data_IF_938570972933
#
_entry.id   IF_938570972933
#
_cell.length_a   1.000
_cell.length_b   1.000
_cell.length_c   1.000
_cell.angle_alpha   90.00
_cell.angle_beta   90.00
_cell.angle_gamma   90.00
#
_symmetry.space_group_name_H-M   'P 1'
#
loop_
_entity.id
_entity.type
_entity.pdbx_description
1 polymer ?
#
# COMPACT_ATOMS: atom_id res chain seq x y z
N UNK A 1 -10.02 -12.11 6.47
CA UNK A 1 -9.77 -13.93 5.62
C UNK A 1 -9.10 -13.67 4.17
N UNK A 2 -9.25 -12.74 3.12
CA UNK A 2 -8.41 -12.96 1.86
C UNK A 2 -7.41 -12.59 1.65
N UNK A 3 -6.52 -11.63 2.60
CA UNK A 3 -5.48 -10.96 2.37
C UNK A 3 -4.28 -11.68 2.89
N UNK A 4 -5.19 -12.60 4.29
CA UNK A 4 -4.20 -14.10 4.80
C UNK A 4 -3.90 -14.93 4.02
N UNK A 5 -4.95 -15.29 3.21
CA UNK A 5 -5.09 -16.47 2.28
C UNK A 5 -4.08 -15.98 1.29
N UNK A 6 -4.27 -14.92 0.82
CA UNK A 6 -3.14 -14.66 -0.72
C UNK A 6 -1.72 -14.54 -0.26
N UNK A 7 -1.61 -13.92 1.10
CA UNK A 7 -0.08 -13.53 1.43
C UNK A 7 0.16 -15.06 2.14
N UNK A 8 -0.28 -16.09 2.42
CA UNK A 8 0.16 -17.31 2.62
C UNK A 8 0.46 -17.77 1.65
N UNK A 9 -0.34 -18.07 0.60
CA UNK A 9 -0.57 -18.51 -1.04
C UNK A 9 1.19 -18.00 -1.69
N UNK A 10 0.55 -16.62 -1.98
CA UNK A 10 2.55 -16.17 -2.14
C UNK A 10 3.39 -16.65 -1.95
N UNK A 11 3.88 -16.68 -0.69
CA UNK A 11 4.94 -16.95 0.00
C UNK A 11 5.23 -18.93 0.09
N UNK A 12 4.46 -19.19 0.00
CA UNK A 12 4.52 -20.90 -0.25
C UNK A 12 4.72 -21.31 -1.95
N UNK A 13 3.81 -20.20 -3.14
CA UNK A 13 4.25 -20.76 -4.13
C UNK A 13 5.55 -20.16 -4.78
N UNK A 14 6.21 -19.24 -4.24
CA UNK A 14 7.77 -18.63 -4.80
C UNK A 14 8.27 -19.83 -5.13
N UNK A 15 8.95 -20.73 -4.00
CA UNK A 15 9.66 -21.87 -4.57
C UNK A 15 9.30 -22.76 -5.87
N UNK A 16 7.59 -22.92 -5.78
CA UNK A 16 7.17 -23.70 -6.45
C UNK A 16 7.34 -22.82 -8.06
N UNK A 17 7.02 -21.93 -8.03
CA UNK A 17 7.33 -20.72 -9.47
C UNK A 17 8.97 -21.10 -10.06
N UNK A 18 10.04 -20.71 -8.87
CA UNK A 18 11.01 -21.24 -9.71
C UNK A 18 11.46 -22.65 -10.01
N UNK A 19 10.65 -23.60 -9.08
CA UNK A 19 10.80 -24.64 -9.69
C UNK A 19 10.20 -25.25 -11.35
N UNK A 20 9.43 -24.99 -11.42
CA UNK A 20 7.81 -24.79 -12.72
C UNK A 20 8.62 -23.79 -13.81
N UNK A 21 8.88 -22.63 -13.54
CA UNK A 21 9.21 -21.84 -14.34
C UNK A 21 10.76 -21.65 -15.06
N UNK A 22 12.02 -22.58 -14.09
CA UNK A 22 13.12 -22.24 -13.72
C UNK A 22 13.28 -20.53 -13.91
N UNK A 23 14.88 -20.09 -13.26
CA UNK A 23 15.43 -19.37 -12.95
C UNK A 23 15.46 -18.09 -14.44
N UNK A 24 15.50 -18.53 -15.84
CA UNK A 24 15.03 -17.36 -16.72
C UNK A 24 13.60 -16.57 -16.86
N UNK A 25 12.82 -17.91 -16.78
CA UNK A 25 11.08 -17.51 -17.16
C UNK A 25 10.27 -16.43 -16.07
N UNK A 26 11.31 -16.98 -14.80
CA UNK A 26 10.92 -16.71 -13.59
C UNK A 26 11.00 -14.81 -13.57
N UNK A 27 12.65 -14.89 -13.74
CA UNK A 27 13.00 -13.70 -14.55
C UNK A 27 12.56 -12.70 -15.30
N UNK A 28 12.22 -13.19 -16.20
CA UNK A 28 11.45 -12.19 -17.31
C UNK A 28 9.94 -11.88 -16.50
N UNK A 29 9.16 -12.47 -15.53
CA UNK A 29 7.87 -12.15 -15.19
C UNK A 29 8.45 -10.89 -14.22
N UNK A 30 9.74 -10.96 -13.41
CA UNK A 30 9.81 -9.84 -12.47
C UNK A 30 10.53 -9.01 -13.29
N UNK A 31 10.91 -9.08 -14.37
CA UNK A 31 10.91 -7.37 -15.30
C UNK A 31 9.97 -7.15 -15.75
N UNK A 32 8.99 -7.74 -16.57
CA UNK A 32 7.59 -7.04 -16.56
C UNK A 32 7.11 -6.79 -14.97
N UNK A 33 7.15 -7.35 -14.62
CA UNK A 33 6.80 -6.39 -13.01
C UNK A 33 7.36 -5.21 -12.39
N UNK A 34 8.12 -5.24 -12.61
CA UNK A 34 9.19 -4.19 -12.26
C UNK A 34 8.77 -2.88 -12.89
N UNK A 35 9.28 -3.04 -14.13
CA UNK A 35 8.51 -2.11 -15.25
C UNK A 35 7.23 -1.52 -15.11
N UNK A 36 6.21 -2.33 -15.06
CA UNK A 36 4.82 -2.05 -14.77
C UNK A 36 5.02 -1.06 -13.34
N UNK A 37 5.52 -1.80 -12.50
CA UNK A 37 5.43 -0.71 -11.32
C UNK A 37 6.05 0.30 -11.55
N UNK A 38 7.27 0.67 -12.53
CA UNK A 38 7.64 2.26 -12.80
C UNK A 38 6.74 2.95 -13.35
N UNK A 39 5.70 2.26 -13.95
CA UNK A 39 4.68 3.29 -14.71
C UNK A 39 3.63 3.47 -14.30
N UNK A 40 3.67 3.31 -12.29
CA UNK A 40 2.82 3.95 -11.20
C UNK A 40 2.42 5.34 -11.17
N UNK A 41 2.68 5.52 -12.21
CA UNK A 41 2.06 7.37 -12.56
C UNK A 41 1.34 7.35 -13.63
N UNK A 42 0.90 6.38 -14.24
CA UNK A 42 0.38 6.77 -15.61
C UNK A 42 -0.78 7.95 -15.55
N UNK A 43 -1.78 8.10 -14.52
CA UNK A 43 -3.05 8.52 -14.48
C UNK A 43 -2.62 9.91 -14.02
N UNK A 44 -1.16 10.14 -13.55
CA UNK A 44 -0.68 11.59 -13.55
C UNK A 44 -1.68 12.25 -11.89
N UNK A 45 -2.41 11.45 -10.93
CA UNK A 45 -2.93 11.61 -10.16
C UNK A 45 -4.37 11.96 -10.20
N UNK A 46 -4.63 11.93 -11.56
CA UNK A 46 -6.25 12.44 -11.98
C UNK A 46 -7.36 11.57 -11.40
N UNK A 47 -7.24 10.39 -11.07
CA UNK A 47 -8.03 9.53 -10.51
C UNK A 47 -8.35 9.85 -9.26
N UNK A 48 -7.06 10.50 -7.93
CA UNK A 48 -7.51 10.91 -7.14
C UNK A 48 -8.20 12.35 -6.93
N UNK A 49 -7.44 12.95 -8.11
CA UNK A 49 -8.16 14.50 -8.18
C UNK A 49 -9.95 14.45 -8.21
N UNK A 50 -10.12 13.17 -9.69
CA UNK A 50 -11.89 13.25 -10.05
C UNK A 50 -12.69 12.91 -8.59
N UNK A 51 -11.99 11.63 -7.99
CA UNK A 51 -12.59 11.13 -6.86
C UNK A 51 -13.21 12.43 -5.80
N UNK A 52 -11.88 13.00 -5.31
CA UNK A 52 -11.75 14.21 -4.43
C UNK A 52 -13.17 15.28 -4.96
N UNK A 53 -13.08 16.03 -6.09
CA UNK A 53 -14.56 16.84 -6.68
C UNK A 53 -15.52 15.99 -6.45
N UNK A 54 -15.49 14.94 -6.95
CA UNK A 54 -17.01 14.26 -7.08
C UNK A 54 -17.36 14.15 -5.64
N UNK A 55 -16.32 13.73 -4.65
CA UNK A 55 -17.26 13.19 -3.06
C UNK A 55 -17.77 14.71 -2.76
N UNK A 56 -16.99 16.14 -2.80
CA UNK A 56 -17.26 17.60 -2.83
C UNK A 56 -18.80 17.85 -3.20
N UNK A 57 -19.17 17.46 -4.87
CA UNK A 57 -20.13 17.66 -5.46
C UNK A 57 -21.34 17.00 -5.06
N UNK A 58 -20.76 15.52 -4.80
CA UNK A 58 -22.03 14.80 -3.96
C UNK A 58 -22.63 15.07 -2.38
N UNK A 59 -21.45 15.44 -1.90
CA UNK A 59 -21.68 15.89 -0.28
C UNK A 59 -22.40 17.70 -0.64
N UNK A 60 -22.33 18.51 -1.30
CA UNK A 60 -22.78 19.28 -1.67
C UNK A 60 -24.40 18.99 -2.73
N UNK A 61 -24.43 17.77 -2.83
CA UNK A 61 -26.02 17.89 -3.73
C UNK A 61 -25.89 18.36 -5.14
N UNK A 62 -24.76 18.44 -5.78
CA UNK A 62 -24.62 19.36 -7.00
C UNK A 62 -24.27 17.72 -8.28
N UNK A 63 -25.29 17.38 -8.35
CA UNK A 63 -25.83 16.21 -9.56
C UNK A 63 -24.88 16.53 -11.16
N UNK A 64 -25.37 18.30 -11.19
CA UNK A 64 -24.30 18.71 -12.54
C UNK A 64 -22.78 18.65 -12.31
N UNK A 65 -22.33 18.91 -11.00
CA UNK A 65 -21.20 19.22 -11.13
C UNK A 65 -20.26 17.59 -10.94
N UNK A 66 -20.75 16.47 -10.16
CA UNK A 66 -20.97 15.02 -10.34
C UNK A 66 -20.16 15.00 -12.15
N UNK A 67 -21.33 14.89 -12.64
CA UNK A 67 -20.99 14.49 -14.17
C UNK A 67 -20.34 15.21 -14.85
N UNK A 68 -20.03 16.49 -14.49
CA UNK A 68 -19.09 17.68 -15.22
C UNK A 68 -17.90 17.08 -15.10
N UNK A 69 -17.44 17.12 -13.61
CA UNK A 69 -16.23 16.16 -13.07
C UNK A 69 -15.68 14.88 -13.77
N UNK A 70 -16.68 14.41 -14.00
CA UNK A 70 -16.62 12.57 -13.85
C UNK A 70 -16.56 12.43 -16.10
N UNK A 71 -17.13 13.59 -16.50
CA UNK A 71 -16.80 13.24 -17.98
C UNK A 71 -15.46 13.49 -18.37
N UNK A 72 -15.23 15.17 -17.25
CA UNK A 72 -13.27 15.59 -17.76
C UNK A 72 -12.41 14.48 -17.46
N UNK A 73 -12.61 14.25 -16.10
CA UNK A 73 -11.84 13.45 -16.02
C UNK A 73 -11.51 12.21 -16.80
N UNK A 74 -12.66 11.50 -17.35
CA UNK A 74 -12.19 10.87 -19.00
C UNK A 74 -11.99 11.37 -19.90
N UNK A 75 -12.21 12.08 -20.17
CA UNK A 75 -11.61 12.73 -21.87
C UNK A 75 -9.81 13.28 -21.78
N UNK A 76 -9.65 12.83 -20.19
CA UNK A 76 -8.06 13.05 -20.14
C UNK A 76 -7.29 11.81 -19.97
N UNK A 77 -8.16 11.18 -18.75
CA UNK A 77 -7.21 9.96 -18.66
C UNK A 77 -7.00 8.72 -19.54
N UNK A 78 -8.69 8.87 -20.06
CA UNK A 78 -8.27 7.53 -21.36
C UNK A 78 -7.66 7.95 -22.27
N UNK A 79 -6.83 8.97 -23.17
CA UNK A 79 -6.00 8.95 -23.75
C UNK A 79 -4.84 9.01 -23.18
N UNK A 80 -4.59 9.55 -22.09
CA UNK A 80 -3.07 9.46 -21.24
C UNK A 80 -2.70 8.11 -20.85
N UNK A 81 -3.88 7.59 -20.32
CA UNK A 81 -3.19 5.93 -19.92
C UNK A 81 -2.98 5.30 -21.17
N UNK A 82 -3.77 5.50 -22.16
CA UNK A 82 -3.81 4.48 -23.51
C UNK A 82 -2.16 5.05 -24.21
N UNK A 83 -1.92 5.89 -24.41
CA UNK A 83 -0.64 6.97 -25.01
C UNK A 83 0.78 6.01 -23.80
N UNK A 84 0.76 5.92 -22.24
CA UNK A 84 1.58 5.56 -21.77
C UNK A 84 1.66 4.16 -21.90
N UNK A 85 0.30 3.18 -21.78
CA UNK A 85 0.12 1.87 -22.32
C UNK A 85 1.35 1.54 -23.17
N UNK A 86 0.86 2.16 -24.20
CA UNK A 86 1.35 2.28 -25.87
C UNK A 86 3.12 2.36 -26.13
N UNK A 87 3.33 3.62 -24.92
CA UNK A 87 5.01 3.70 -24.43
C UNK A 87 5.47 2.39 -24.28
N UNK A 88 4.76 2.15 -23.14
CA UNK A 88 5.32 0.41 -22.71
C UNK A 88 5.38 -0.28 -23.00
N UNK A 89 4.35 -0.79 -24.29
CA UNK A 89 4.62 -1.89 -24.64
C UNK A 89 6.25 -1.51 -26.05
N UNK A 90 5.79 -0.29 -26.71
CA UNK A 90 6.70 0.15 -27.33
C UNK A 90 8.28 -0.20 -27.04
N UNK A 91 8.82 0.49 -25.98
CA UNK A 91 10.08 0.45 -25.45
C UNK A 91 10.25 -0.90 -24.76
N UNK A 92 9.12 -1.43 -24.23
CA UNK A 92 9.47 -2.89 -23.49
C UNK A 92 9.35 -4.24 -24.96
N UNK A 93 9.13 -4.16 -26.30
CA UNK A 93 9.28 -4.78 -27.30
C UNK A 93 10.47 -4.87 -28.14
N UNK A 94 10.97 -3.41 -28.20
CA UNK A 94 12.05 -2.59 -29.05
C UNK A 94 13.28 -3.09 -28.31
N UNK A 95 13.40 -2.45 -26.87
CA UNK A 95 14.46 -2.65 -25.98
C UNK A 95 14.16 -3.33 -24.86
N UNK A 96 13.45 -4.11 -24.36
CA UNK A 96 13.30 -5.45 -23.54
C UNK A 96 14.38 -6.38 -23.83
N UNK A 97 14.05 -7.15 -25.08
CA UNK A 97 15.12 -8.06 -25.03
C UNK A 97 16.83 -7.74 -25.37
N UNK A 98 17.05 -6.59 -25.54
CA UNK A 98 18.68 -6.03 -25.61
C UNK A 98 19.06 -5.83 -23.85
N UNK A 99 18.51 -4.84 -22.93
CA UNK A 99 17.98 -4.87 -21.97
C UNK A 99 18.63 -5.75 -20.95
N UNK A 100 17.79 -6.77 -20.78
CA UNK A 100 18.11 -8.26 -20.64
C UNK A 100 18.62 -9.00 -20.55
N UNK A 101 19.26 -8.78 -22.01
CA UNK A 101 20.30 -9.79 -22.94
C UNK A 101 19.86 -11.23 -22.92
N UNK A 102 18.33 -11.11 -23.36
CA UNK A 102 17.36 -12.19 -23.72
C UNK A 102 17.73 -12.28 -24.86
N UNK A 103 17.68 -13.52 -25.54
CA UNK A 103 18.26 -14.09 -27.35
C UNK A 103 17.06 -15.09 -27.59
N UNK A 104 16.64 -15.49 -28.65
CA UNK A 104 16.02 -16.29 -29.64
C UNK A 104 14.79 -16.47 -29.34
N UNK A 105 14.06 -17.62 -28.57
CA UNK A 105 12.63 -18.07 -28.36
C UNK A 105 11.89 -17.05 -27.13
N UNK A 106 13.00 -16.79 -26.65
CA UNK A 106 13.00 -16.14 -24.94
C UNK A 106 12.78 -14.57 -25.35
N UNK A 107 13.46 -14.05 -26.51
CA UNK A 107 13.17 -12.89 -26.23
C UNK A 107 11.46 -12.78 -27.20
N UNK A 108 11.08 -13.51 -28.08
CA UNK A 108 9.32 -13.86 -28.58
C UNK A 108 8.69 -13.55 -27.43
N UNK A 109 8.62 -14.79 -26.04
CA UNK A 109 8.25 -14.70 -25.15
C UNK A 109 8.03 -13.22 -24.30
N UNK A 110 9.27 -12.79 -24.20
CA UNK A 110 9.13 -11.15 -23.61
C UNK A 110 8.66 -10.31 -24.17
N UNK A 111 8.77 -10.39 -25.45
CA UNK A 111 7.76 -9.10 -26.40
C UNK A 111 6.32 -9.28 -26.14
N UNK A 112 5.85 -10.66 -25.99
CA UNK A 112 4.51 -11.01 -25.89
C UNK A 112 4.21 -10.86 -24.49
N UNK A 113 4.80 -11.04 -23.43
CA UNK A 113 4.89 -10.69 -21.89
C UNK A 113 4.71 -9.40 -21.78
N UNK A 114 5.19 -8.21 -22.87
CA UNK A 114 5.61 -6.91 -22.63
C UNK A 114 3.76 -6.22 -22.92
N UNK A 115 3.54 -7.07 -24.31
CA UNK A 115 2.41 -6.53 -24.82
C UNK A 115 1.48 -6.87 -23.93
N UNK A 116 1.01 -8.10 -23.39
CA UNK A 116 0.52 -8.18 -21.95
C UNK A 116 0.45 -7.47 -20.88
N UNK A 117 1.41 -7.32 -20.47
CA UNK A 117 2.29 -6.37 -19.52
C UNK A 117 1.12 -4.77 -20.04
N UNK A 118 1.12 -4.10 -20.55
CA UNK A 118 0.78 -2.97 -21.29
C UNK A 118 -0.74 -2.75 -21.22
N UNK A 119 -1.59 -3.89 -21.85
CA UNK A 119 -2.98 -4.47 -21.72
C UNK A 119 -3.27 -4.33 -20.23
N UNK A 120 -2.60 -5.37 -19.34
CA UNK A 120 -2.72 -4.70 -17.78
C UNK A 120 -2.39 -3.38 -17.03
N UNK A 121 -1.79 -3.01 -17.69
CA UNK A 121 -1.43 -1.45 -17.21
C UNK A 121 -2.96 -0.90 -17.65
N UNK A 122 -3.15 -0.90 -19.11
CA UNK A 122 -4.35 -0.32 -19.65
C UNK A 122 -5.49 0.13 -18.44
N UNK A 123 -5.48 -1.36 -18.24
CA UNK A 123 -7.07 -2.19 -17.67
C UNK A 123 -7.11 -1.33 -16.27
N UNK A 124 -5.72 -1.67 -15.72
CA UNK A 124 -5.12 -1.03 -14.26
C UNK A 124 -6.01 0.14 -13.97
N UNK A 125 -5.41 0.97 -14.36
CA UNK A 125 -5.20 2.50 -14.90
C UNK A 125 -6.53 3.17 -15.22
N UNK A 126 -7.08 2.69 -16.11
CA UNK A 126 -8.25 3.42 -16.62
C UNK A 126 -9.18 2.90 -15.57
N UNK A 127 -9.37 1.01 -15.27
CA UNK A 127 -10.32 0.93 -14.01
C UNK A 127 -10.66 1.74 -13.34
N UNK A 128 -9.09 2.06 -12.28
CA UNK A 128 -9.19 2.90 -11.21
C UNK A 128 -9.91 4.47 -11.39
N UNK A 129 -10.12 4.67 -12.30
CA UNK A 129 -11.18 5.66 -12.41
C UNK A 129 -12.73 5.06 -11.76
N UNK A 130 -13.13 3.80 -12.26
CA UNK A 130 -14.20 3.41 -11.94
C UNK A 130 -14.34 2.90 -10.53
N UNK A 131 -13.27 2.48 -10.05
CA UNK A 131 -12.86 2.30 -8.66
C UNK A 131 -13.11 3.44 -7.71
N UNK A 132 -12.81 4.80 -8.05
CA UNK A 132 -12.70 5.71 -7.57
C UNK A 132 -14.40 6.26 -7.36
N UNK A 133 -14.83 6.42 -8.18
CA UNK A 133 -16.58 6.47 -8.70
C UNK A 133 -17.60 5.46 -7.64
N UNK A 134 -17.04 4.32 -7.57
CA UNK A 134 -17.56 2.99 -6.57
C UNK A 134 -17.29 3.44 -4.94
N UNK A 135 -15.58 3.66 -5.07
CA UNK A 135 -15.82 4.93 -3.79
C UNK A 135 -16.00 6.14 -2.90
N UNK A 136 -16.85 7.07 -4.20
CA UNK A 136 -17.05 7.94 -3.89
C UNK A 136 -18.39 8.09 -3.52
N UNK A 137 -19.43 6.53 -3.68
CA UNK A 137 -20.22 6.44 -3.25
C UNK A 137 -20.64 5.01 -2.66
N UNK A 138 -19.56 5.28 -1.62
CA UNK A 138 -19.32 4.47 -0.30
C UNK A 138 -19.66 3.08 -0.49
N UNK A 139 -19.36 2.30 -1.76
CA UNK A 139 -19.83 0.79 -2.25
C UNK A 139 -18.59 0.01 -1.63
N UNK A 140 -18.05 0.20 -0.78
CA UNK A 140 -17.19 -0.61 -0.23
C UNK A 140 -16.96 -1.94 0.12
N UNK A 141 -18.26 -2.75 0.32
CA UNK A 141 -18.57 -3.75 0.41
C UNK A 141 -18.91 -4.28 -0.83
N UNK A 142 -19.07 -3.56 -2.10
CA UNK A 142 -18.92 -4.33 -3.35
C UNK A 142 -17.58 -4.16 -3.98
N UNK A 143 -16.42 -2.85 -3.70
CA UNK A 143 -15.58 -3.31 -4.06
C UNK A 143 -14.04 -3.88 -3.07
N UNK A 144 -15.00 -4.11 -2.05
CA UNK A 144 -13.96 -5.34 -1.24
C UNK A 144 -14.03 -6.70 -1.76
N UNK A 145 -15.55 -7.14 -2.24
CA UNK A 145 -15.95 -8.32 -1.94
C UNK A 145 -15.15 -8.63 -3.70
N UNK A 146 -15.36 -7.76 -4.50
CA UNK A 146 -14.58 -7.91 -6.16
C UNK A 146 -12.99 -8.18 -6.22
N UNK A 147 -12.16 -7.25 -4.89
CA UNK A 147 -11.03 -7.14 -4.95
C UNK A 147 -10.68 -8.49 -3.67
N UNK A 148 -10.87 -8.28 -3.03
CA UNK A 148 -10.81 -9.53 -2.31
C UNK A 148 -11.18 -10.97 -3.12
N UNK A 149 -12.01 -11.19 -3.81
CA UNK A 149 -12.17 -12.34 -4.46
C UNK A 149 -11.35 -12.35 -5.72
N UNK A 150 -10.98 -11.50 -6.56
CA UNK A 150 -10.14 -11.27 -7.72
C UNK A 150 -8.82 -11.68 -7.42
N UNK A 151 -8.29 -11.49 -5.78
CA UNK A 151 -6.95 -11.45 -5.41
C UNK A 151 -7.04 -12.84 -5.14
N UNK A 152 -7.74 -13.76 -5.20
CA UNK A 152 -7.92 -15.17 -4.74
C UNK A 152 -7.70 -15.77 -5.98
N UNK A 153 -8.63 -15.46 -6.93
CA UNK A 153 -8.08 -15.97 -8.38
C UNK A 153 -6.67 -15.30 -8.72
N UNK A 154 -6.69 -14.61 -8.88
CA UNK A 154 -4.98 -14.24 -9.51
C UNK A 154 -4.27 -15.05 -8.66
N UNK A 155 -4.16 -15.04 -7.47
CA UNK A 155 -2.84 -15.76 -6.73
C UNK A 155 -3.36 -17.56 -7.37
N UNK A 156 -3.94 -17.75 -6.96
CA UNK A 156 -4.16 -19.04 -7.59
C UNK A 156 -4.23 -19.86 -8.30
N UNK A 157 -4.77 -18.79 -9.68
CA UNK A 157 -4.42 -19.53 -10.66
C UNK A 157 -3.65 -19.19 -11.59
N UNK A 158 -2.84 -18.04 -10.65
CA UNK A 158 -1.30 -17.81 -11.59
C UNK A 158 -0.46 -19.28 -11.27
N UNK A 159 -0.60 -20.19 -9.94
CA UNK A 159 -0.18 -21.44 -9.56
C UNK A 159 -0.74 -22.27 -10.55
N UNK A 160 -1.84 -22.16 -11.49
CA UNK A 160 -2.24 -22.99 -12.06
C UNK A 160 -2.26 -22.57 -13.46
N UNK A 161 -1.90 -21.40 -13.79
CA UNK A 161 -1.22 -21.08 -15.56
C UNK A 161 0.28 -21.78 -15.30
N UNK A 162 1.05 -21.84 -14.43
CA UNK A 162 2.23 -21.76 -14.27
C UNK A 162 2.53 -23.17 -14.17
N UNK A 163 1.67 -24.00 -13.45
CA UNK A 163 1.77 -25.44 -13.95
C UNK A 163 1.49 -25.79 -15.11
N UNK A 164 0.32 -25.25 -16.32
CA UNK A 164 -0.07 -25.98 -17.25
C UNK A 164 0.56 -24.99 -18.46
N UNK A 165 1.37 -23.90 -18.44
CA UNK A 165 1.73 -23.22 -19.72
C UNK A 165 3.59 -23.18 -19.81
N UNK A 166 3.85 -23.10 -18.57
CA UNK A 166 5.25 -22.81 -18.14
C UNK A 166 6.07 -21.49 -18.60
N UNK A 167 5.35 -20.75 -18.97
CA UNK A 167 5.70 -19.63 -19.42
C UNK A 167 5.11 -18.14 -18.81
N UNK A 168 6.23 -17.47 -18.95
CA UNK A 168 6.04 -15.87 -18.09
C UNK A 168 4.71 -15.16 -19.13
N UNK A 169 4.83 -15.38 -20.30
CA UNK A 169 3.77 -14.35 -21.30
C UNK A 169 2.23 -14.79 -21.05
N UNK A 170 1.71 -16.24 -20.73
CA UNK A 170 0.62 -16.49 -20.17
C UNK A 170 0.71 -16.23 -18.71
N UNK A 171 1.39 -15.82 -17.81
CA UNK A 171 1.29 -15.16 -16.37
C UNK A 171 0.71 -14.07 -16.38
N UNK A 172 0.93 -13.19 -16.83
CA UNK A 172 0.98 -12.04 -17.32
C UNK A 172 -0.42 -11.50 -18.31
N UNK A 173 -0.42 -12.35 -19.35
CA UNK A 173 -1.94 -12.24 -19.64
C UNK A 173 -3.23 -12.29 -18.80
N UNK A 174 -2.42 -13.61 -18.13
CA UNK A 174 -3.60 -14.02 -16.96
C UNK A 174 -3.95 -13.08 -16.16
N UNK A 175 -2.84 -12.64 -15.32
CA UNK A 175 -3.35 -11.02 -14.82
C UNK A 175 -3.68 -10.17 -15.43
N UNK A 176 -3.48 -9.85 -17.29
CA UNK A 176 -3.79 -8.99 -17.93
C UNK A 176 -5.68 -8.97 -17.66
N UNK A 177 -6.12 -10.46 -18.36
CA UNK A 177 -7.07 -10.75 -18.07
C UNK A 177 -8.25 -10.58 -16.98
N UNK A 178 -7.53 -10.62 -15.56
CA UNK A 178 -8.69 -10.48 -14.53
C UNK A 178 -8.32 -8.79 -14.33
N UNK A 179 -7.51 -8.22 -15.09
CA UNK A 179 -7.91 -6.79 -14.61
C UNK A 179 -8.44 -6.09 -15.58
N UNK A 180 -8.91 -7.00 -16.94
CA UNK A 180 -10.17 -7.17 -17.84
C UNK A 180 -11.56 -6.81 -16.98
N UNK A 181 -11.24 -7.91 -16.54
CA UNK A 181 -12.78 -9.01 -16.03
C UNK A 181 -12.77 -7.52 -14.55
N UNK A 182 -12.03 -7.06 -13.97
CA UNK A 182 -12.28 -6.01 -12.88
C UNK A 182 -12.78 -4.72 -12.99
N UNK A 183 -12.16 -4.65 -14.77
CA UNK A 183 -12.93 -3.10 -15.09
C UNK A 183 -13.98 -3.38 -15.55
N UNK A 184 -14.71 -4.49 -16.18
CA UNK A 184 -15.98 -4.72 -16.45
C UNK A 184 -16.82 -4.58 -15.38
N UNK A 185 -16.50 -5.05 -14.86
CA UNK A 185 -17.57 -5.32 -13.30
C UNK A 185 -17.90 -3.77 -12.67
N UNK A 186 -16.66 -3.16 -12.66
CA UNK A 186 -16.28 -2.10 -12.29
C UNK A 186 -17.20 -0.52 -13.12
N UNK A 187 -17.38 -1.02 -14.90
CA UNK A 187 -17.53 -0.39 -15.67
C UNK A 187 -19.30 -0.53 -15.49
N UNK A 188 -20.11 -1.49 -15.54
CA UNK A 188 -20.85 -2.15 -15.49
C UNK A 188 -22.24 -1.58 -13.88
N UNK A 189 -21.38 -1.98 -12.99
CA UNK A 189 -21.92 -0.64 -11.19
C UNK A 189 -21.82 0.28 -12.07
N UNK A 190 -20.89 1.03 -12.18
CA UNK A 190 -20.95 2.84 -12.76
C UNK A 190 -22.69 2.67 -13.31
N UNK A 191 -22.60 2.13 -14.44
CA UNK A 191 -23.45 2.54 -15.35
C UNK A 191 -25.02 2.15 -14.98
N UNK A 192 -25.36 0.73 -14.71
CA UNK A 192 -26.11 0.57 -13.93
C UNK A 192 -26.70 0.85 -12.75
N UNK A 193 -26.00 1.18 -11.50
CA UNK A 193 -26.23 1.65 -10.18
C UNK A 193 -25.59 3.21 -9.98
N UNK A 194 -24.78 3.67 -10.33
CA UNK A 194 -25.02 4.90 -10.19
C UNK A 194 -25.25 5.94 -11.45
N UNK A 195 -26.01 5.27 -12.36
CA UNK A 195 -26.30 6.13 -13.88
C UNK A 195 -25.43 7.18 -14.09
N UNK A 196 -24.25 7.20 -14.10
CA UNK A 196 -23.33 7.99 -14.55
C UNK A 196 -22.27 7.54 -15.68
N UNK A 197 -23.04 7.89 -16.79
CA UNK A 197 -22.28 6.90 -18.07
C UNK A 197 -21.55 8.09 -18.71
N UNK A 198 -20.52 7.93 -19.57
CA UNK A 198 -19.19 8.52 -19.97
C UNK A 198 -19.78 9.95 -20.78
N UNK A 199 -20.27 10.77 -20.42
CA UNK A 199 -20.56 11.61 -21.90
C UNK A 199 -19.53 12.70 -22.07
N UNK A 200 -18.71 12.48 -22.90
CA UNK A 200 -18.42 13.54 -23.87
C UNK A 200 -18.45 15.17 -23.99
N UNK A 201 -19.77 14.73 -24.03
CA UNK A 201 -20.32 16.39 -24.11
C UNK A 201 -20.55 16.88 -22.85
N UNK A 202 -20.24 16.03 -21.48
CA UNK A 202 -20.28 17.38 -20.40
C UNK A 202 -18.91 17.95 -19.89
N UNK A 203 -17.82 17.53 -20.71
CA UNK A 203 -16.50 18.05 -20.81
C UNK A 203 -16.07 19.20 -20.42
N UNK A 204 -16.03 19.55 -19.92
CA UNK A 204 -15.55 21.51 -19.41
C UNK A 204 -13.92 21.97 -18.94
N UNK A 205 -13.74 22.31 -19.83
CA UNK A 205 -12.14 23.04 -19.74
C UNK A 205 -12.03 23.89 -18.39
N UNK A 206 -13.16 24.52 -18.04
CA UNK A 206 -13.19 25.31 -16.87
C UNK A 206 -12.85 24.03 -15.47
N UNK A 207 -13.16 23.22 -15.37
CA UNK A 207 -13.41 22.00 -14.19
C UNK A 207 -11.89 21.73 -14.57
N UNK A 208 -11.53 21.26 -15.72
CA UNK A 208 -9.98 20.37 -15.64
C UNK A 208 -9.22 21.69 -15.57
N UNK A 209 -9.13 22.77 -15.40
CA UNK A 209 -8.32 23.87 -14.70
C UNK A 209 -8.75 24.19 -13.00
N UNK A 210 -9.48 23.93 -12.98
CA UNK A 210 -9.81 24.02 -11.33
C UNK A 210 -9.29 22.57 -11.13
N UNK A 211 -9.00 21.20 -11.79
CA UNK A 211 -8.43 20.21 -10.99
C UNK A 211 -7.08 20.85 -11.12
N UNK A 212 -6.57 21.15 -12.54
CA UNK A 212 -5.05 20.87 -12.59
C UNK A 212 -4.35 21.10 -11.29
N UNK A 213 -4.29 22.31 -10.53
CA UNK A 213 -3.29 22.45 -9.61
C UNK A 213 -3.24 21.45 -8.23
N UNK A 214 -4.23 20.64 -8.27
CA UNK A 214 -4.41 19.12 -7.11
C UNK A 214 -4.22 18.24 -8.26
N UNK A 215 -4.52 17.87 -8.85
CA UNK A 215 -3.76 17.52 -10.00
C UNK A 215 -2.22 16.83 -10.02
N UNK A 216 -1.20 17.96 -10.22
CA UNK A 216 -0.08 18.37 -10.42
C UNK A 216 0.45 17.99 -8.92
N UNK A 217 -0.19 18.72 -7.86
CA UNK A 217 0.60 18.16 -6.18
C UNK A 217 0.36 17.17 -6.12
N UNK A 218 -0.51 15.95 -6.22
CA UNK A 218 -0.79 14.36 -6.36
C UNK A 218 0.25 13.80 -7.45
N UNK A 219 0.72 14.37 -8.30
CA UNK A 219 1.34 13.83 -9.29
C UNK A 219 2.52 14.10 -8.51
N UNK A 220 3.04 15.19 -8.43
CA UNK A 220 4.62 15.44 -7.40
C UNK A 220 4.59 14.80 -6.31
N UNK A 221 3.56 14.25 -5.45
CA UNK A 221 3.59 13.53 -4.24
C UNK A 221 3.86 11.92 -4.65
N UNK A 222 3.18 11.42 -5.68
CA UNK A 222 3.29 10.03 -5.98
C UNK A 222 4.46 9.95 -6.94
N UNK A 223 5.34 10.62 -7.23
CA UNK A 223 6.63 10.75 -8.12
C UNK A 223 7.51 10.34 -6.44
N UNK A 224 7.27 11.30 -5.94
CA UNK A 224 8.03 11.55 -4.77
C UNK A 224 8.28 10.39 -4.05
N UNK A 225 7.19 10.10 -3.58
CA UNK A 225 6.88 8.41 -2.82
C UNK A 225 7.68 7.30 -3.46
N UNK A 226 7.74 7.29 -4.79
CA UNK A 226 8.54 6.50 -6.10
C UNK A 226 9.58 6.44 -5.73
N UNK A 227 10.19 7.89 -6.71
CA UNK A 227 11.58 7.67 -6.77
C UNK A 227 12.39 8.12 -5.41
N UNK A 228 11.89 9.20 -4.56
CA UNK A 228 13.26 9.60 -4.23
C UNK A 228 12.76 8.48 -2.23
N UNK A 229 11.46 8.20 -2.46
CA UNK A 229 11.42 6.96 -1.37
C UNK A 229 11.79 5.49 -1.46
N UNK A 230 12.67 5.56 -2.61
CA UNK A 230 13.83 4.79 -2.72
C UNK A 230 15.49 4.50 -3.20
N UNK A 231 15.57 5.93 -2.83
CA UNK A 231 17.16 6.27 -2.48
C UNK A 231 17.55 5.68 -1.04
N UNK A 232 17.69 5.42 -0.35
CA UNK A 232 18.09 4.70 0.49
C UNK A 232 18.41 3.22 0.16
N UNK A 233 17.55 2.74 -0.36
CA UNK A 233 17.51 1.28 -0.70
C UNK A 233 18.99 1.35 -2.21
N UNK A 234 18.93 2.17 -3.46
CA UNK A 234 19.87 2.44 -4.16
C UNK A 234 21.37 2.71 -3.35
N UNK A 235 21.11 3.47 -2.54
CA UNK A 235 22.74 3.88 -1.46
C UNK A 235 22.69 2.71 -1.09
N UNK A 236 22.29 2.08 -0.07
CA UNK A 236 22.54 0.94 0.86
C UNK A 236 22.91 -0.12 -0.42
N UNK A 237 22.41 -0.47 -1.53
CA UNK A 237 22.46 -1.70 -2.73
C UNK A 237 23.93 -1.30 -2.94
N UNK A 238 24.35 -0.32 -3.34
CA UNK A 238 26.07 0.17 -3.27
C UNK A 238 26.76 0.10 -2.17
N UNK A 239 26.26 0.38 -1.24
CA UNK A 239 27.29 0.79 0.43
C UNK A 239 27.59 -0.50 0.90
N UNK A 240 26.69 -1.60 0.75
CA UNK A 240 26.35 -2.78 2.41
C UNK A 240 26.77 -3.91 1.10
N UNK A 241 27.53 -4.92 2.25
CA UNK A 241 27.37 -6.02 1.47
C UNK A 241 26.25 -6.57 0.59
N UNK A 242 26.72 -7.76 -0.21
CA UNK A 242 24.96 -8.66 -0.72
C UNK A 242 24.11 -9.23 0.45
N UNK A 243 24.44 -9.46 1.76
CA UNK A 243 24.08 -10.15 2.61
C UNK A 243 22.92 -8.92 3.35
N UNK A 244 24.19 -8.16 3.72
CA UNK A 244 23.17 -6.98 4.50
C UNK A 244 21.76 -6.37 3.82
N UNK A 245 22.05 -5.80 2.51
CA UNK A 245 21.41 -5.68 1.84
C UNK A 245 19.74 -6.25 1.61
N UNK A 246 20.16 -7.86 1.57
CA UNK A 246 19.21 -8.61 1.35
C UNK A 246 18.76 -8.65 3.03
N UNK A 247 19.29 -9.20 4.28
CA UNK A 247 18.51 -8.51 5.04
C UNK A 247 17.38 -7.16 5.08
N UNK A 248 18.29 -6.21 4.79
CA UNK A 248 17.27 -4.91 4.82
C UNK A 248 16.18 -4.64 3.52
N UNK A 249 16.58 -5.45 2.84
CA UNK A 249 15.10 -5.74 1.85
C UNK A 249 14.17 -6.47 2.16
N UNK A 250 14.41 -7.40 3.09
CA UNK A 250 13.38 -8.66 3.53
C UNK A 250 12.52 -7.91 4.68
N UNK A 251 13.45 -7.26 5.38
CA UNK A 251 12.78 -6.19 6.68
C UNK A 251 11.60 -5.41 6.12
N UNK A 252 12.08 -4.67 4.86
CA UNK A 252 11.29 -3.61 4.46
C UNK A 252 9.99 -4.60 3.48
N UNK A 253 9.91 -5.36 2.85
CA UNK A 253 9.21 -6.09 2.40
C UNK A 253 8.14 -6.70 3.36
N UNK A 254 8.74 -7.21 4.47
CA UNK A 254 7.71 -7.54 5.68
C UNK A 254 6.63 -6.33 6.13
N UNK A 255 7.51 -5.73 6.82
CA UNK A 255 7.00 -3.76 7.05
C UNK A 255 6.19 -3.19 5.86
N UNK A 256 6.59 -3.20 4.56
CA UNK A 256 5.66 -2.60 3.64
C UNK A 256 4.20 -3.12 3.52
N UNK A 257 4.28 -4.65 3.54
CA UNK A 257 2.82 -4.86 4.09
C UNK A 257 2.18 -4.96 5.47
N UNK A 258 3.01 -4.86 6.46
CA UNK A 258 2.13 -4.38 7.81
C UNK A 258 1.60 -3.14 7.36
N UNK A 259 2.16 -2.02 6.56
CA UNK A 259 1.97 -0.75 6.34
C UNK A 259 0.69 -0.82 5.73
N UNK A 260 0.78 -1.98 4.52
CA UNK A 260 -0.30 -2.17 3.21
C UNK A 260 -1.49 -2.39 3.91
N UNK A 261 -1.98 -2.86 5.60
CA UNK A 261 -3.15 -3.04 5.92
C UNK A 261 -3.88 -1.61 6.16
N UNK A 262 -3.45 -0.50 6.68
CA UNK A 262 -3.35 0.30 6.51
C UNK A 262 -4.50 1.05 5.24
N UNK A 263 -4.08 0.32 4.45
CA UNK A 263 -4.29 1.08 3.03
C UNK A 263 -5.65 0.56 2.37
N UNK A 264 -6.24 -0.22 3.30
CA UNK A 264 -7.74 -0.45 3.10
C UNK A 264 -8.80 -0.10 4.06
N UNK A 265 -8.12 0.74 5.02
CA UNK A 265 -9.17 1.46 5.88
C UNK A 265 -9.08 3.01 5.24
N UNK A 266 -7.87 3.36 4.73
CA UNK A 266 -7.85 5.14 3.99
C UNK A 266 -8.89 5.12 3.44
N UNK A 267 -9.36 4.46 2.22
CA UNK A 267 -10.56 4.57 1.06
C UNK A 267 -11.76 5.25 1.68
N UNK A 268 -12.42 4.58 2.58
CA UNK A 268 -13.65 5.10 3.09
C UNK A 268 -13.44 6.50 3.97
N UNK A 269 -12.19 6.35 4.56
CA UNK A 269 -11.90 7.64 5.59
C UNK A 269 -12.31 8.89 4.29
N UNK A 270 -11.10 8.53 3.36
CA UNK A 270 -10.90 9.52 2.65
C UNK A 270 -12.15 10.13 1.82
N UNK A 271 -13.14 9.05 1.45
CA UNK A 271 -14.34 9.20 0.90
C UNK A 271 -15.82 10.20 1.95
N UNK A 272 -15.39 9.70 2.82
CA UNK A 272 -16.03 10.02 4.05
C UNK A 272 -15.56 11.90 4.23
N UNK A 273 -14.60 12.08 4.32
CA UNK A 273 -14.03 13.44 4.57
C UNK A 273 -14.17 13.94 3.06
N UNK A 274 -14.37 13.59 2.43
CA UNK A 274 -14.56 14.57 1.47
C UNK A 274 -15.96 15.20 1.02
N UNK A 275 -17.18 14.23 1.17
CA UNK A 275 -18.53 14.47 1.98
C UNK A 275 -18.65 15.87 2.36
N UNK A 276 -17.93 14.88 4.04
CA UNK A 276 -18.02 16.16 4.70
C UNK A 276 -17.69 17.35 4.58
N UNK A 277 -16.66 17.33 3.58
CA UNK A 277 -16.07 18.78 3.41
C UNK A 277 -17.22 19.58 2.24
N UNK A 278 -17.53 18.74 1.52
CA UNK A 278 -18.71 19.17 0.36
C UNK A 278 -20.33 19.29 1.74
N UNK A 279 -20.64 19.65 2.56
CA UNK A 279 -21.55 19.94 3.74
C UNK A 279 -22.37 19.00 3.78
N UNK A 280 -22.05 17.73 3.79
CA UNK A 280 -22.64 16.58 4.18
C UNK A 280 -22.39 16.68 6.19
N UNK A 281 -23.26 17.45 6.91
CA UNK A 281 -23.52 17.87 7.74
C UNK A 281 -23.04 16.39 9.19
N UNK A 282 -23.58 15.08 8.74
CA UNK A 282 -23.35 13.91 9.56
C UNK A 282 -21.84 13.52 9.33
N UNK A 283 -21.09 14.09 8.64
CA UNK A 283 -19.65 13.34 8.67
C UNK A 283 -18.58 14.32 8.85
N UNK A 284 -18.69 14.61 9.73
CA UNK A 284 -17.64 15.79 10.61
C UNK A 284 -16.17 15.22 10.13
N UNK A 285 -15.27 15.89 9.77
CA UNK A 285 -13.62 15.47 9.03
C UNK A 285 -13.17 15.14 10.56
N UNK A 286 -13.06 15.90 11.70
CA UNK A 286 -12.39 16.11 12.99
C UNK A 286 -12.54 14.38 13.28
N UNK A 287 -14.01 14.34 13.43
CA UNK A 287 -14.63 12.89 14.44
C UNK A 287 -14.22 12.06 13.32
N UNK A 288 -13.97 11.91 12.28
CA UNK A 288 -13.70 10.41 11.31
C UNK A 288 -12.24 10.47 11.58
N UNK A 289 -11.38 11.49 11.42
CA UNK A 289 -9.94 11.29 11.63
C UNK A 289 -10.13 10.62 13.63
N UNK A 290 -10.51 11.40 14.56
CA UNK A 290 -10.19 10.90 15.88
C UNK A 290 -10.67 9.54 15.71
N UNK A 291 -12.10 8.77 15.71
CA UNK A 291 -12.27 7.67 15.83
C UNK A 291 -11.39 6.65 14.54
N UNK A 292 -10.69 6.92 13.42
CA UNK A 292 -10.32 5.79 12.96
C UNK A 292 -8.73 6.14 13.44
N UNK A 293 -8.30 7.35 13.95
CA UNK A 293 -7.22 6.69 14.96
C UNK A 293 -6.84 6.32 15.76
N UNK A 294 -8.06 5.94 17.22
CA UNK A 294 -8.03 5.56 18.36
C UNK A 294 -8.15 4.07 17.40
N UNK A 295 -8.54 3.73 16.90
CA UNK A 295 -8.97 2.63 16.15
C UNK A 295 -7.99 1.82 15.82
N UNK A 296 -6.96 2.69 14.78
CA UNK A 296 -5.71 2.17 14.42
C UNK A 296 -4.64 1.86 14.84
N UNK A 297 -4.46 3.35 15.61
CA UNK A 297 -3.40 3.29 16.66
C UNK A 297 -2.83 1.69 17.66
N UNK A 298 -3.94 1.21 18.33
CA UNK A 298 -3.67 0.36 19.27
C UNK A 298 -2.94 -1.07 18.81
N UNK A 299 -3.37 -1.08 17.51
CA UNK A 299 -3.32 -2.27 16.90
C UNK A 299 -1.70 -2.23 16.36
N UNK A 300 -1.44 -0.64 15.48
CA UNK A 300 0.39 -0.87 15.27
C UNK A 300 1.42 -1.03 16.37
N UNK A 301 0.55 -0.11 17.34
CA UNK A 301 1.06 -0.26 18.87
C UNK A 301 1.32 -1.58 19.09
N UNK A 302 0.45 -2.52 19.36
CA UNK A 302 0.42 -3.71 19.04
C UNK A 302 1.62 -4.77 18.60
N UNK A 303 1.87 -4.03 17.11
CA UNK A 303 2.55 -4.91 16.05
C UNK A 303 3.80 -4.13 16.74
N UNK A 304 4.26 -2.90 16.69
CA UNK A 304 5.39 -2.27 17.04
C UNK A 304 6.40 -3.73 18.23
N UNK A 305 5.42 -3.44 19.23
CA UNK A 305 5.74 -4.07 20.67
C UNK A 305 5.96 -5.92 20.30
N UNK A 306 5.00 -6.55 19.73
CA UNK A 306 5.18 -7.91 19.18
C UNK A 306 6.15 -7.69 18.74
N UNK A 307 6.74 -7.55 17.50
CA UNK A 307 7.98 -7.36 16.74
C UNK A 307 9.32 -7.52 17.43
N UNK A 308 9.17 -6.13 18.41
CA UNK A 308 10.53 -5.82 18.87
C UNK A 308 10.67 -6.65 20.15
N UNK A 309 10.10 -7.04 20.45
CA UNK A 309 10.22 -8.58 21.54
C UNK A 309 9.71 -9.80 21.00
N UNK A 310 9.50 -10.49 20.01
CA UNK A 310 9.78 -11.50 19.64
C UNK A 310 10.27 -12.00 18.05
N UNK A 311 10.68 -10.77 17.43
CA UNK A 311 11.03 -10.62 16.18
C UNK A 311 12.34 -11.93 15.91
N UNK A 312 13.51 -12.11 16.89
CA UNK A 312 14.54 -13.04 16.76
C UNK A 312 13.73 -14.50 17.40
N UNK A 313 12.88 -15.07 17.76
CA UNK A 313 12.66 -16.52 17.90
C UNK A 313 12.38 -16.77 16.39
N UNK A 314 10.93 -15.54 15.90
CA UNK A 314 10.78 -16.13 15.16
C UNK A 314 11.31 -16.11 13.56
N UNK A 315 12.18 -15.10 13.12
CA UNK A 315 13.20 -15.13 12.32
C UNK A 315 13.91 -16.67 12.50
N UNK A 316 14.74 -16.79 13.47
CA UNK A 316 15.12 -17.79 13.87
C UNK A 316 14.98 -19.42 13.30
N UNK A 317 13.22 -19.18 13.89
CA UNK A 317 12.63 -20.74 12.97
C UNK A 317 12.20 -20.38 11.31
N UNK A 318 12.18 -19.11 10.38
CA UNK A 318 12.24 -18.84 9.43
C UNK A 318 13.18 -18.93 8.64
N UNK A 319 14.24 -18.57 8.94
CA UNK A 319 15.48 -17.98 8.32
C UNK A 319 16.63 -18.66 8.71
N UNK A 320 16.46 -19.55 9.89
CA UNK A 320 17.56 -20.64 10.32
C UNK A 320 19.02 -19.36 10.30
N UNK A 321 19.79 -19.88 8.96
CA UNK A 321 21.35 -19.52 9.25
C UNK A 321 21.27 -17.63 9.19
N UNK A 322 20.37 -16.91 8.35
CA UNK A 322 20.21 -15.67 8.06
C UNK A 322 19.46 -15.21 9.11
N UNK A 323 19.29 -15.77 10.07
CA UNK A 323 18.27 -14.76 11.44
C UNK A 323 19.35 -13.83 12.08
N UNK A 324 20.24 -13.97 12.26
CA UNK A 324 20.85 -13.26 12.96
C UNK A 324 21.24 -11.93 12.10
N UNK A 325 21.63 -12.07 11.04
CA UNK A 325 21.53 -10.40 10.07
C UNK A 325 20.55 -9.90 10.03
N UNK A 326 19.06 -10.52 9.87
CA UNK A 326 18.10 -10.01 9.95
C UNK A 326 16.89 -9.51 10.67
N UNK A 327 17.41 -10.02 11.45
CA UNK A 327 17.33 -9.51 13.30
C UNK A 327 17.91 -8.06 13.71
N UNK A 328 18.90 -7.46 13.21
CA UNK A 328 19.53 -6.64 13.24
C UNK A 328 19.05 -5.20 12.68
N UNK A 329 17.75 -5.58 11.59
CA UNK A 329 17.28 -4.71 10.84
C UNK A 329 15.55 -4.42 11.02
N UNK A 330 15.24 -6.10 10.98
CA UNK A 330 13.70 -6.01 11.20
C UNK A 330 12.60 -5.37 12.02
N UNK A 331 13.24 -5.25 13.58
CA UNK A 331 11.87 -4.59 14.55
C UNK A 331 12.71 -3.13 14.27
N UNK A 332 13.46 -2.09 13.64
CA UNK A 332 13.41 -1.21 13.27
C UNK A 332 12.79 -0.75 11.97
N UNK A 333 12.96 -1.29 11.43
CA UNK A 333 12.31 -1.49 9.77
C UNK A 333 10.61 -1.49 10.07
N UNK A 334 9.96 -2.25 10.94
CA UNK A 334 8.75 -2.73 10.74
C UNK A 334 8.19 -1.63 12.03
N UNK A 335 8.91 -1.16 12.89
CA UNK A 335 8.46 0.03 13.33
C UNK A 335 8.12 1.11 12.80
N UNK A 336 9.43 1.63 11.60
CA UNK A 336 9.25 2.26 11.02
C UNK A 336 8.03 2.26 9.97
N UNK A 337 8.00 1.03 9.41
CA UNK A 337 6.75 0.85 8.86
C UNK A 337 5.41 1.28 9.21
N UNK A 338 5.32 0.81 10.47
CA UNK A 338 4.21 0.83 11.33
C UNK A 338 3.69 2.84 11.76
N UNK A 339 4.53 2.97 12.14
CA UNK A 339 4.55 5.12 11.75
C UNK A 339 4.30 5.17 10.58
N UNK A 340 4.89 5.01 9.48
CA UNK A 340 4.14 5.23 8.28
C UNK A 340 3.06 5.03 7.61
N UNK A 341 2.38 3.80 8.28
CA UNK A 341 0.99 3.20 8.02
C UNK A 341 0.02 4.55 9.01
N UNK A 342 0.52 4.99 10.20
CA UNK A 342 -0.26 5.99 10.62
C UNK A 342 -0.05 6.96 10.31
N UNK A 343 0.94 7.61 9.20
CA UNK A 343 0.88 8.71 8.54
C UNK A 343 -0.21 8.32 7.52
N UNK A 344 -0.23 7.08 6.81
CA UNK A 344 -1.34 7.35 5.99
C UNK A 344 -2.58 7.57 5.95
N UNK A 345 -3.02 7.47 7.57
CA UNK A 345 -4.27 8.44 8.33
C UNK A 345 -4.08 9.69 8.03
N UNK A 346 -3.41 10.44 8.26
CA UNK A 346 -2.95 11.64 8.14
C UNK A 346 -3.11 11.90 7.00
N UNK A 347 -2.22 11.44 5.86
CA UNK A 347 -2.22 11.62 4.29
C UNK A 347 -3.97 11.76 3.77
N UNK A 348 -5.05 10.93 4.60
CA UNK A 348 -6.06 10.72 3.75
C UNK A 348 -7.09 11.99 3.87
N UNK A 349 -6.50 12.67 4.99
CA UNK A 349 -7.48 13.74 5.35
C UNK A 349 -7.09 14.90 4.19
N UNK A 350 -5.65 15.30 4.03
CA UNK A 350 -4.90 16.15 3.64
C UNK A 350 -5.41 16.38 2.00
N UNK A 351 -5.91 15.29 1.93
CA UNK A 351 -6.73 15.36 0.15
C UNK A 351 -7.56 16.29 0.22
N UNK A 352 -9.13 15.46 0.83
CA UNK A 352 -10.24 16.45 1.15
C UNK A 352 -9.81 17.87 1.40
N UNK A 353 -9.17 18.34 2.21
CA UNK A 353 -8.84 19.62 3.09
C UNK A 353 -8.32 20.09 1.59
N UNK A 354 -8.04 19.81 0.94
CA UNK A 354 -7.19 20.28 -0.58
C UNK A 354 -5.70 21.21 -0.04
N UNK A 355 -5.00 20.29 1.03
CA UNK A 355 -3.76 20.86 1.68
C UNK A 355 -2.64 19.48 1.49
N UNK A 356 -2.79 18.72 0.31
CA UNK A 356 -1.67 18.25 -0.88
C UNK A 356 -0.61 18.60 -0.50
N UNK A 357 -0.25 19.75 -0.67
CA UNK A 357 1.34 20.40 -0.70
C UNK A 357 2.04 20.36 0.73
N UNK A 358 0.65 20.08 1.94
CA UNK A 358 1.90 19.53 3.31
C UNK A 358 1.70 18.21 3.28
N UNK A 359 0.84 17.08 2.81
CA UNK A 359 1.79 15.86 2.48
C UNK A 359 2.95 16.07 1.44
N UNK A 360 2.95 16.46 0.54
CA UNK A 360 4.07 16.46 0.06
C UNK A 360 5.37 16.98 0.66
N UNK A 361 5.18 17.64 1.26
CA UNK A 361 6.66 18.04 1.95
C UNK A 361 6.58 17.39 3.09
N UNK A 362 5.67 16.94 3.99
CA UNK A 362 6.12 15.59 4.68
C UNK A 362 6.54 14.45 4.12
N UNK A 363 6.14 14.45 2.99
CA UNK A 363 6.57 12.66 2.11
C UNK A 363 8.86 13.12 1.89
N UNK A 364 8.20 14.42 1.20
CA UNK A 364 9.49 14.66 0.91
C UNK A 364 11.30 14.76 2.02
N UNK A 365 10.15 15.59 2.99
CA UNK A 365 11.20 15.51 4.23
C UNK A 365 11.60 13.81 4.95
N UNK A 366 10.46 13.09 4.91
CA UNK A 366 10.38 11.81 5.38
C UNK A 366 11.60 10.95 4.14
N UNK A 367 11.85 11.06 3.14
CA UNK A 367 12.30 10.33 2.05
C UNK A 367 13.82 11.12 1.96
N UNK A 368 13.98 11.92 2.04
CA UNK A 368 14.87 12.52 2.18
C UNK A 368 15.87 12.14 3.44
N UNK A 369 15.67 12.96 4.46
CA UNK A 369 16.17 12.21 5.68
C UNK A 369 16.42 11.19 6.00
N UNK A 370 15.07 9.53 5.28
CA UNK A 370 15.65 8.39 5.36
C UNK A 370 16.87 8.05 4.47
N UNK A 371 17.27 8.50 3.57
CA UNK A 371 18.11 9.06 2.68
C UNK A 371 19.48 9.15 3.45
N UNK A 372 19.50 10.48 4.02
CA UNK A 372 20.56 10.53 4.70
C UNK A 372 20.89 9.95 6.13
N UNK A 373 20.17 9.73 6.81
CA UNK A 373 19.92 9.02 8.16
C UNK A 373 20.02 7.90 7.77
N UNK A 374 19.76 6.60 6.60
CA UNK A 374 20.32 5.78 6.26
C UNK A 374 21.92 5.55 5.83
N UNK A 375 22.37 6.46 5.15
CA UNK A 375 24.21 6.06 5.08
C UNK A 375 24.69 6.69 6.45
N UNK A 376 24.13 7.85 7.00
CA UNK A 376 24.84 8.30 8.44
C UNK A 376 25.20 6.85 8.86
N UNK A 377 23.68 6.47 9.68
CA UNK A 377 23.64 4.85 10.19
C UNK A 377 24.95 4.23 9.42
N UNK A 378 24.38 3.79 8.95
CA UNK A 378 25.39 2.79 8.13
C UNK A 378 26.75 2.79 8.45
N UNK A 379 27.37 3.94 8.01
CA UNK A 379 28.88 4.33 8.51
C UNK A 379 28.77 3.97 10.12
N UNK A 380 28.09 4.56 10.72
CA UNK A 380 28.18 4.35 12.42
C UNK A 380 28.01 2.91 13.11
N UNK A 381 27.01 2.31 12.68
CA UNK A 381 26.52 0.78 13.13
C UNK A 381 26.47 0.31 12.26
N UNK A 382 26.83 -0.21 10.83
CA UNK A 382 26.67 -0.87 9.66
C UNK A 382 24.74 -1.23 9.71
N UNK A 383 24.49 -2.40 9.57
CA UNK A 383 23.14 -2.27 8.47
C UNK A 383 22.00 -2.22 10.40
N UNK A 384 22.25 -2.13 11.36
CA UNK A 384 21.66 -1.62 12.13
C UNK A 384 21.47 -0.63 12.36
N UNK A 385 22.29 0.58 12.27
CA UNK A 385 22.96 1.92 12.22
C UNK A 385 22.07 2.52 11.54
N UNK A 386 21.82 1.50 9.65
CA UNK A 386 21.01 1.79 8.82
C UNK A 386 19.97 1.95 9.01
N UNK A 387 18.98 1.05 10.02
CA UNK A 387 17.54 0.44 10.11
C UNK A 387 17.14 1.34 11.35
N UNK A 388 18.13 1.84 12.34
CA UNK A 388 17.72 2.84 12.82
C UNK A 388 17.68 4.13 12.11
N UNK A 389 18.81 4.44 11.49
CA UNK A 389 18.11 5.76 10.44
C UNK A 389 16.96 6.06 9.87
N UNK A 390 16.61 4.78 9.61
CA UNK A 390 15.08 4.63 8.74
C UNK A 390 14.12 4.77 9.44
N UNK A 391 14.00 4.53 10.68
CA UNK A 391 12.96 4.68 11.68
C UNK A 391 13.07 6.00 12.42
N UNK A 392 13.97 6.45 12.71
CA UNK A 392 14.27 7.91 13.16
C UNK A 392 13.56 8.77 12.06
N UNK A 393 14.09 8.35 10.70
CA UNK A 393 12.89 10.02 9.67
C UNK A 393 12.20 9.39 9.63
N UNK A 394 11.14 8.21 10.42
CA UNK A 394 9.88 7.88 10.41
C UNK A 394 8.88 8.75 11.45
N UNK A 395 10.06 9.19 12.09
CA UNK A 395 9.41 10.03 13.43
C UNK A 395 8.84 11.37 12.90
N UNK A 396 9.24 11.89 12.03
CA UNK A 396 8.79 13.22 11.01
C UNK A 396 6.96 13.13 11.14
N UNK A 397 6.68 11.96 10.89
CA UNK A 397 5.17 11.61 11.00
C UNK A 397 4.28 11.88 11.86
N UNK A 398 4.48 11.83 13.18
CA UNK A 398 4.50 12.42 14.56
C UNK A 398 4.27 13.79 14.13
N UNK A 399 5.09 14.31 13.38
CA UNK A 399 5.02 15.93 13.46
C UNK A 399 3.51 16.27 12.45
N UNK A 400 3.39 15.15 11.21
CA UNK A 400 2.56 15.35 10.26
C UNK A 400 0.93 14.98 11.35
N UNK A 401 0.88 14.29 12.05
CA UNK A 401 -0.25 13.99 12.75
C UNK A 401 -0.75 15.07 13.27
N UNK A 402 -0.08 15.34 14.01
CA UNK A 402 -0.01 17.08 14.93
C UNK A 402 -0.62 18.39 14.16
N UNK A 403 0.35 18.49 12.86
CA UNK A 403 -0.08 19.49 11.58
C UNK A 403 -2.34 18.91 11.61
N UNK A 404 -1.94 17.69 11.21
CA UNK A 404 -3.60 17.44 10.78
C UNK A 404 -4.51 17.57 11.71
N UNK A 405 -4.23 17.30 13.24
CA UNK A 405 -4.82 17.39 14.35
C UNK A 405 -4.96 19.05 14.58
N UNK A 406 -3.82 19.80 14.28
CA UNK A 406 -4.60 21.43 14.20
C UNK A 406 -5.39 21.87 13.56
N UNK A 407 -5.25 21.52 12.03
CA UNK A 407 -6.24 21.69 10.84
C UNK A 407 -7.79 21.27 10.95
N UNK A 408 -8.05 20.45 11.63
CA UNK A 408 -9.13 19.89 11.87
C UNK A 408 -9.87 20.16 13.23
N UNK A 409 -9.14 21.73 13.79
CA UNK A 409 -9.20 22.20 15.42
C UNK A 409 -8.95 21.78 16.33
N UNK A 410 -8.57 20.39 16.57
CA UNK A 410 -8.37 20.06 17.80
C UNK A 410 -6.82 19.62 18.47
N UNK A 411 -6.86 18.80 19.45
CA UNK A 411 -5.69 18.41 20.24
C UNK A 411 -5.52 16.69 20.50
N UNK A 412 -4.53 16.81 21.09
CA UNK A 412 -4.47 15.28 21.78
C UNK A 412 -5.40 14.99 23.29
N UNK A 413 -6.28 14.25 23.36
CA UNK A 413 -7.30 14.09 24.39
C UNK A 413 -6.73 12.73 25.47
N UNK A 414 -7.61 12.71 26.18
CA UNK A 414 -7.59 11.41 27.56
C UNK A 414 -7.87 10.08 26.67
N UNK A 415 -8.83 9.80 25.58
CA UNK A 415 -8.53 8.11 24.89
C UNK A 415 -7.34 8.36 24.04
N UNK A 416 -6.68 9.26 23.76
CA UNK A 416 -5.71 8.82 22.94
C UNK A 416 -4.37 8.55 23.88
N UNK A 417 -4.16 9.11 25.13
CA UNK A 417 -3.33 9.25 25.93
C UNK A 417 -3.80 7.65 26.42
N UNK A 418 -5.51 6.73 26.76
CA UNK A 418 -5.16 5.46 26.99
C UNK A 418 -4.96 4.91 25.48
N UNK A 419 -5.11 5.06 24.60
CA UNK A 419 -4.45 4.40 23.06
C UNK A 419 -2.97 3.98 23.88
N UNK A 420 -2.15 5.03 24.18
CA UNK A 420 -0.47 4.67 24.34
C UNK A 420 -0.55 3.83 25.85
N UNK A 421 -1.56 3.94 26.59
CA UNK A 421 -1.25 3.03 27.73
C UNK A 421 -1.34 1.58 27.38
N UNK A 422 -2.89 1.10 26.57
CA UNK A 422 -2.76 0.49 25.67
C UNK A 422 -1.52 -0.56 25.27
N UNK A 423 -0.56 0.22 24.51
CA UNK A 423 0.60 -0.18 23.85
C UNK A 423 1.72 -0.54 25.13
N UNK A 424 1.80 0.72 26.30
CA UNK A 424 2.14 -0.12 27.27
C UNK A 424 2.17 -1.39 28.07
N UNK A 425 0.80 -1.70 27.99
CA UNK A 425 0.54 -2.98 28.42
C UNK A 425 0.42 -4.08 28.05
N UNK A 426 0.78 -3.83 26.28
CA UNK A 426 1.04 -4.86 25.56
C UNK A 426 2.51 -5.08 25.22
N UNK A 427 3.06 -4.09 25.87
CA UNK A 427 4.52 -4.30 26.23
C UNK A 427 5.02 -5.00 27.78
N UNK A 428 4.22 -4.76 28.58
CA UNK A 428 4.33 -5.36 29.87
C UNK A 428 4.40 -6.75 29.73
N UNK A 429 3.30 -7.44 28.77
CA UNK A 429 2.50 -8.76 28.34
C UNK A 429 3.66 -9.33 27.48
N UNK A 430 3.85 -8.96 26.58
CA UNK A 430 4.68 -9.46 25.67
C UNK A 430 6.25 -10.13 26.24
N UNK A 431 6.76 -8.85 27.43
CA UNK A 431 7.94 -8.40 27.84
C UNK A 431 8.01 -9.82 28.72
N UNK A 432 6.87 -9.84 29.87
CA UNK A 432 7.31 -10.79 30.53
C UNK A 432 6.46 -12.16 30.06
N UNK A 433 6.03 -12.62 29.30
CA UNK A 433 6.44 -13.57 28.66
C UNK A 433 7.51 -13.92 28.27
N UNK A 434 7.93 -13.41 27.34
CA UNK A 434 9.38 -13.65 26.87
C UNK A 434 10.64 -13.41 27.81
N UNK A 435 9.97 -13.09 28.73
CA UNK A 435 11.39 -13.15 29.62
C UNK A 435 11.43 -14.68 30.49
N UNK A 436 9.84 -15.00 30.96
CA UNK A 436 9.58 -16.56 31.35
C UNK A 436 10.11 -17.52 30.60
N UNK A 437 9.96 -17.22 28.86
CA UNK A 437 10.41 -18.23 28.20
C UNK A 437 11.78 -18.28 28.39
N UNK A 438 12.30 -16.96 28.03
CA UNK A 438 14.01 -16.95 28.71
C UNK A 438 14.40 -17.85 29.64
N UNK A 439 14.13 -17.42 30.88
CA UNK A 439 14.03 -17.83 32.21
C UNK A 439 14.14 -19.23 32.45
N UNK A 440 13.04 -19.88 31.91
CA UNK A 440 12.72 -21.07 31.89
C UNK A 440 13.74 -21.97 30.87
N UNK A 441 14.07 -21.45 29.79
CA UNK A 441 15.16 -22.04 28.75
C UNK A 441 14.72 -22.86 27.96
N UNK A 442 13.06 -22.43 27.38
CA UNK A 442 12.61 -22.97 26.91
C UNK A 442 12.50 -23.19 25.26
N UNK A 443 12.71 -24.65 24.60
CA UNK A 443 12.59 -24.78 22.97
C UNK A 443 11.81 -23.45 22.23
N UNK A 444 12.63 -23.58 20.97
CA UNK A 444 12.23 -22.61 19.88
C UNK A 444 10.80 -22.87 19.96
N UNK A 445 10.44 -23.96 19.33
CA UNK A 445 9.23 -23.64 19.17
C UNK A 445 8.19 -23.90 20.12
N UNK A 446 8.25 -23.54 21.75
CA UNK A 446 7.53 -23.08 22.98
C UNK A 446 7.77 -21.86 23.02
N UNK A 447 8.96 -20.69 22.71
CA UNK A 447 9.38 -19.56 22.17
C UNK A 447 8.02 -18.79 21.14
N UNK A 448 8.29 -19.38 20.14
CA UNK A 448 6.93 -19.21 19.15
C UNK A 448 5.59 -19.25 19.64
N UNK A 449 5.39 -20.55 20.26
CA UNK A 449 3.68 -20.60 20.67
C UNK A 449 3.63 -19.14 22.04
N UNK A 450 4.59 -19.30 22.60
CA UNK A 450 4.26 -18.08 23.54
C UNK A 450 4.10 -16.65 23.13
N UNK A 451 4.92 -16.11 22.09
CA UNK A 451 4.92 -15.50 20.93
C UNK A 451 3.34 -15.29 20.58
N UNK A 452 3.07 -16.19 19.72
CA UNK A 452 1.67 -15.87 19.17
C UNK A 452 0.12 -16.14 20.00
N UNK A 453 0.60 -16.21 21.90
CA UNK A 453 -0.47 -16.98 22.39
C UNK A 453 -0.33 -15.04 23.11
N UNK A 454 0.50 -14.53 23.14
CA UNK A 454 0.78 -13.05 23.82
C UNK A 454 0.47 -12.26 22.95
N UNK A 455 0.22 -12.40 21.78
CA UNK A 455 -0.33 -11.45 20.57
C UNK A 455 -1.91 -12.05 20.32
N UNK A 456 -2.34 -12.96 20.53
CA UNK A 456 -3.93 -13.31 20.50
C UNK A 456 -4.94 -12.66 22.17
N UNK A 457 -3.95 -12.81 22.63
CA UNK A 457 -4.17 -12.19 24.53
C UNK A 457 -4.22 -10.57 24.16
N UNK A 458 -3.31 -9.98 23.51
CA UNK A 458 -3.47 -8.15 23.37
C UNK A 458 -4.17 -8.00 22.45
N UNK A 459 -4.61 -8.61 21.15
CA UNK A 459 -5.34 -8.78 20.31
C UNK A 459 -7.08 -9.06 21.32
N UNK A 460 -7.18 -10.08 21.71
CA UNK A 460 -8.41 -9.63 22.97
C UNK A 460 -8.77 -8.93 23.31
N UNK A 461 -7.97 -8.24 24.31
CA UNK A 461 -7.77 -7.05 24.71
C UNK A 461 -8.25 -6.09 24.33
N UNK A 462 -7.51 -5.68 22.72
CA UNK A 462 -8.19 -4.91 21.89
C UNK A 462 -9.94 -4.79 21.45
N UNK A 463 -9.97 -5.97 21.25
CA UNK A 463 -11.52 -6.31 20.73
C UNK A 463 -12.71 -6.57 21.94
N UNK A 464 -12.24 -6.81 22.85
CA UNK A 464 -13.21 -6.68 24.53
C UNK A 464 -14.24 -5.49 24.20
N UNK A 465 -13.66 -4.48 24.16
CA UNK A 465 -14.67 -3.41 23.78
C UNK A 465 -15.43 -2.88 22.85
N UNK A 466 -15.34 -3.52 21.99
CA UNK A 466 -15.64 -3.94 20.42
C UNK A 466 -16.80 -5.08 20.48
N UNK A 467 -16.74 -6.18 21.26
CA UNK A 467 -17.72 -7.17 21.40
C UNK A 467 -18.52 -7.56 22.10
N UNK A 468 -18.81 -5.86 23.61
CA UNK A 468 -19.40 -6.03 24.56
C UNK A 468 -20.02 -4.80 24.41
N UNK A 469 -19.88 -4.13 23.24
CA UNK A 469 -21.09 -2.77 22.83
C UNK A 469 -21.95 -3.77 22.03
N UNK A 470 -21.70 -4.71 21.16
CA UNK A 470 -22.58 -4.98 20.41
C UNK A 470 -23.27 -6.22 20.96
N UNK A 471 -23.10 -6.56 21.86
CA UNK A 471 -24.30 -7.67 23.06
C UNK A 471 -24.98 -6.78 23.78
N UNK A 472 -24.98 -5.23 23.89
CA UNK A 472 -25.55 -4.51 24.49
C UNK A 472 -26.82 -3.61 23.71
N UNK A 473 -26.97 -4.44 22.41
CA UNK A 473 -28.25 -3.79 21.31
C UNK A 473 -29.01 -5.21 21.73
#
# INVERSE_FOLDING_TARGET
MPILVTSVVSVVSVPLYFHVLGDQMYAMWFYVGTLTGAFGFMDLGMGVAVGRYIGVAMGANDDQAVKEYWSTGHVIVLPLVAFFALVFVGIGTIFGPEWFKVTGTDASTLRWAMVWGGVGLFFAYYGQMWFVLSAAHLDFRFLSILRSSLAMITTLGTVGVALIFEDAAWLIAYSALLGAVQFVFLLRRGNTQYQLPVRFRDFKKSRLLEMLPYTLKTFAQLISGSVIGSLDRVMLGRLSPASDFAAYNVSLNIGSRVQGLSQAAMGPIFCNTTRGVGGDLARNPAEIYRESFQMLFPWYGLVIVWVSVWSQPLLDLWLHKNAPVVGQSFPWIVAGCCLAAISNLAGSQLGPLNRVGTGLFFSLLSSGLSAILVIVGWYMDGLRGASIGFFLARLVFIAQDACVRKMLGFGYNSKDARALLETFLFLAICFAAHFATSVLGLSLLLQVTAAFLSGIICAAILLAPYIMRRGAV
#
